data_IF_115968206253
#
_entry.id   IF_115968206253
#
_cell.length_a   1.000
_cell.length_b   1.000
_cell.length_c   1.000
_cell.angle_alpha   90.00
_cell.angle_beta   90.00
_cell.angle_gamma   90.00
#
_symmetry.space_group_name_H-M   'P 1'
#
loop_
_entity.id
_entity.type
_entity.pdbx_description
1 polymer ?
#
# COMPACT_ATOMS: atom_id res chain seq x y z
N UNK A 1 8.22 1.45 4.14
CA UNK A 1 7.94 -0.08 3.59
C UNK A 1 8.39 -1.24 4.75
N UNK A 2 7.48 -2.10 4.68
CA UNK A 2 7.77 -3.21 6.13
C UNK A 2 9.07 -4.21 5.65
N UNK A 3 9.69 -4.54 6.10
CA UNK A 3 10.84 -5.61 6.21
C UNK A 3 10.47 -7.11 5.18
N UNK A 4 9.51 -7.61 6.06
CA UNK A 4 8.67 -8.91 4.98
C UNK A 4 8.87 -8.88 3.45
N UNK A 5 8.23 -7.44 2.87
CA UNK A 5 7.92 -6.64 1.90
C UNK A 5 9.25 -7.34 0.76
N UNK A 6 10.55 -6.84 1.52
CA UNK A 6 11.42 -6.62 0.23
C UNK A 6 12.08 -8.55 0.13
N UNK A 7 11.83 -9.39 0.90
CA UNK A 7 12.04 -11.01 0.37
C UNK A 7 10.84 -11.51 -0.02
N UNK A 8 9.46 -10.78 -0.11
CA UNK A 8 8.40 -11.14 -0.66
C UNK A 8 8.14 -10.68 -1.98
N UNK A 9 9.09 -9.36 -2.42
CA UNK A 9 9.30 -8.76 -3.69
C UNK A 9 10.36 -9.87 -4.61
N UNK A 10 11.35 -9.90 -3.92
CA UNK A 10 12.61 -11.31 -4.38
C UNK A 10 11.45 -12.49 -4.62
N UNK A 11 10.57 -12.84 -4.04
CA UNK A 11 9.93 -13.97 -4.23
C UNK A 11 8.81 -14.37 -5.47
N UNK A 12 8.67 -13.15 -5.83
CA UNK A 12 7.78 -12.68 -6.89
C UNK A 12 6.28 -12.38 -5.97
N UNK A 13 5.86 -12.25 -4.77
CA UNK A 13 4.39 -12.43 -4.11
C UNK A 13 3.88 -11.44 -4.21
N UNK A 14 3.90 -10.01 -5.05
CA UNK A 14 3.38 -9.39 -4.88
C UNK A 14 3.92 -8.52 -6.51
N UNK A 15 2.53 -8.43 -7.30
CA UNK A 15 2.36 -7.80 -8.37
C UNK A 15 1.66 -6.77 -8.58
N UNK A 16 2.41 -5.42 -8.99
CA UNK A 16 2.15 -3.98 -9.23
C UNK A 16 1.93 -3.61 -10.63
N UNK A 17 0.57 -3.37 -11.21
CA UNK A 17 0.17 -3.16 -12.12
C UNK A 17 -0.29 -4.44 -13.20
N UNK A 18 -0.85 -4.29 -14.17
CA UNK A 18 -0.83 -5.24 -15.65
C UNK A 18 0.89 -5.37 -16.11
N UNK A 19 1.39 -6.38 -15.95
CA UNK A 19 2.72 -6.64 -16.40
C UNK A 19 2.45 -7.57 -17.59
N UNK A 20 2.68 -7.19 -18.50
CA UNK A 20 3.12 -7.84 -19.84
C UNK A 20 4.42 -8.88 -19.17
N UNK A 21 4.51 -9.63 -18.43
CA UNK A 21 5.81 -10.77 -18.17
C UNK A 21 5.92 -11.30 -19.48
N UNK A 22 7.20 -11.16 -19.46
CA UNK A 22 7.96 -11.82 -20.95
C UNK A 22 7.54 -13.17 -20.87
N UNK A 23 7.13 -13.77 -21.67
CA UNK A 23 6.60 -15.00 -21.64
C UNK A 23 7.86 -15.97 -21.34
N UNK A 24 8.54 -16.71 -20.23
CA UNK A 24 9.41 -17.69 -20.45
C UNK A 24 8.61 -19.18 -20.36
N UNK A 25 8.01 -19.63 -21.86
CA UNK A 25 7.45 -20.81 -21.69
C UNK A 25 5.83 -20.69 -21.71
N UNK A 26 4.79 -21.58 -21.27
CA UNK A 26 3.63 -21.52 -21.24
C UNK A 26 3.35 -20.83 -19.51
N UNK A 27 3.63 -19.98 -19.57
CA UNK A 27 3.43 -19.46 -18.09
C UNK A 27 2.22 -18.46 -18.45
N UNK A 28 1.13 -19.23 -17.59
CA UNK A 28 -0.08 -18.03 -17.42
C UNK A 28 0.37 -17.17 -16.73
N UNK A 29 0.09 -15.72 -16.75
CA UNK A 29 0.29 -14.47 -15.96
C UNK A 29 -1.03 -14.44 -15.31
N UNK A 30 -0.76 -14.73 -14.04
CA UNK A 30 -2.59 -14.25 -12.68
C UNK A 30 -2.52 -13.12 -13.14
N UNK A 31 -3.89 -12.65 -12.87
CA UNK A 31 -4.61 -11.72 -12.53
C UNK A 31 -3.63 -10.66 -11.80
N UNK A 32 -3.83 -9.34 -11.68
CA UNK A 32 -2.37 -8.81 -10.86
C UNK A 32 -3.10 -8.46 -9.58
N UNK A 33 -2.47 -8.73 -8.29
CA UNK A 33 -2.65 -8.43 -7.07
C UNK A 33 -3.73 -7.56 -6.66
N UNK A 34 -4.45 -7.38 -5.76
CA UNK A 34 -5.58 -6.99 -5.13
C UNK A 34 -4.93 -6.07 -4.15
N UNK A 35 -4.66 -4.92 -4.06
CA UNK A 35 -4.08 -4.22 -2.76
C UNK A 35 -5.07 -2.95 -2.11
N UNK A 36 -5.14 -2.84 -0.76
CA UNK A 36 -5.75 -2.75 0.13
C UNK A 36 -5.34 -1.86 0.87
N UNK A 37 -6.11 -0.40 1.63
CA UNK A 37 -5.50 0.57 2.30
C UNK A 37 -6.70 0.14 3.57
N UNK A 38 -6.02 0.17 4.97
CA UNK A 38 -6.86 -0.38 6.26
C UNK A 38 -6.20 0.92 7.27
N UNK A 39 -7.19 1.56 7.90
CA UNK A 39 -6.83 3.24 8.54
C UNK A 39 -6.77 1.96 9.82
N UNK A 40 -6.18 2.59 10.86
CA UNK A 40 -5.30 2.49 12.47
C UNK A 40 -5.59 3.74 13.43
N UNK A 41 -6.37 3.11 14.33
CA UNK A 41 -6.61 3.99 15.58
C UNK A 41 -4.83 4.62 16.19
N UNK A 42 -5.06 5.60 16.86
CA UNK A 42 -3.35 6.48 17.28
C UNK A 42 -2.73 5.30 18.11
N UNK A 43 -3.75 4.14 19.05
CA UNK A 43 -3.46 3.83 19.47
C UNK A 43 -2.41 1.65 19.31
N UNK A 44 -2.47 1.83 17.78
CA UNK A 44 -2.40 0.80 17.10
C UNK A 44 -0.24 0.82 17.04
N UNK A 45 0.26 -0.13 17.09
CA UNK A 45 1.49 -0.18 17.15
C UNK A 45 1.94 -1.09 15.78
N UNK A 46 1.55 -0.21 14.25
CA UNK A 46 1.61 -0.42 13.12
C UNK A 46 2.91 0.21 12.67
N UNK A 47 3.76 -0.44 11.81
CA UNK A 47 5.39 -0.37 11.26
C UNK A 47 5.97 -1.08 11.22
N UNK A 48 7.29 -1.25 10.78
CA UNK A 48 8.46 -1.68 9.19
C UNK A 48 8.11 -3.30 10.19
N UNK A 49 7.95 -3.25 11.24
CA UNK A 49 7.66 -5.09 11.82
C UNK A 49 6.48 -5.81 11.20
N UNK A 50 5.23 -5.06 11.01
CA UNK A 50 3.90 -5.49 10.91
C UNK A 50 4.43 -6.40 9.22
N UNK A 51 3.64 -7.62 9.88
CA UNK A 51 4.01 -8.28 8.43
C UNK A 51 2.61 -8.62 7.42
N UNK A 52 1.37 -8.62 8.31
CA UNK A 52 0.42 -8.88 7.62
C UNK A 52 -1.15 -7.86 7.88
N UNK A 53 -1.90 -7.35 7.26
CA UNK A 53 -3.53 -7.15 8.07
C UNK A 53 -3.74 -8.65 8.56
N UNK A 54 -4.15 -8.09 9.57
CA UNK A 54 -5.39 -9.37 10.22
C UNK A 54 -6.65 -8.58 10.65
N UNK A 55 -7.63 -9.89 10.48
CA UNK A 55 -9.25 -9.40 10.35
C UNK A 55 -9.32 -9.27 12.04
N UNK A 56 -10.16 -8.35 12.05
CA UNK A 56 -10.55 -8.46 13.57
C UNK A 56 -9.32 -7.82 14.24
N UNK A 57 -8.68 -7.08 13.80
CA UNK A 57 -7.65 -6.09 14.68
C UNK A 57 -8.71 -4.91 15.23
N UNK A 58 -8.37 -5.25 17.00
CA UNK A 58 -8.98 -4.21 17.65
C UNK A 58 -8.77 -2.66 17.73
N UNK A 59 -7.14 -2.57 16.87
CA UNK A 59 -6.68 -1.40 16.62
C UNK A 59 -7.33 -0.68 15.23
N UNK A 60 -7.55 -1.62 14.53
CA UNK A 60 -8.13 -1.11 13.33
C UNK A 60 -9.15 -0.10 13.35
N UNK A 61 -9.66 0.42 12.49
CA UNK A 61 -10.37 1.74 12.93
C UNK A 61 -12.23 1.30 11.94
N UNK A 62 -12.99 1.75 13.32
CA UNK A 62 -14.38 1.25 13.05
C UNK A 62 -15.64 2.54 12.64
N UNK A 63 -16.38 2.64 12.31
CA UNK A 63 -17.25 3.52 12.67
C UNK A 63 -18.33 3.86 10.57
N UNK A 64 -18.98 4.66 10.65
CA UNK A 64 -20.45 4.56 9.60
C UNK A 64 -18.92 4.76 8.53
N UNK A 65 -19.74 3.83 7.34
CA UNK A 65 -18.93 3.93 6.10
C UNK A 65 -17.80 3.43 5.60
N UNK A 66 -17.25 2.52 7.15
CA UNK A 66 -15.57 2.36 6.80
C UNK A 66 -15.87 1.09 6.94
N UNK A 67 -15.44 0.34 5.52
CA UNK A 67 -15.50 -1.32 5.47
C UNK A 67 -13.91 -1.78 6.27
N UNK A 68 -14.55 -2.84 7.46
CA UNK A 68 -13.24 -3.33 7.55
C UNK A 68 -12.14 -3.92 6.26
N UNK A 69 -11.23 -3.81 6.60
CA UNK A 69 -9.83 -4.07 5.29
C UNK A 69 -9.62 -3.15 4.77
N UNK A 70 -10.12 -1.52 4.72
CA UNK A 70 -10.27 -0.40 4.65
C UNK A 70 -10.81 -0.64 2.72
N UNK A 71 -10.25 0.35 2.12
CA UNK A 71 -10.70 0.33 0.81
C UNK A 71 -9.74 -0.13 -0.43
N UNK A 72 -10.13 -0.69 -1.64
CA UNK A 72 -8.93 -1.07 -2.43
C UNK A 72 -8.06 0.18 -2.87
N UNK A 73 -6.54 0.21 -3.21
CA UNK A 73 -6.15 0.99 -3.62
C UNK A 73 -5.63 0.71 -5.67
N UNK A 74 -6.06 1.43 -5.64
CA UNK A 74 -6.05 1.18 -7.73
C UNK A 74 -4.20 1.63 -8.01
N UNK A 75 -4.20 0.59 -8.43
CA UNK A 75 -2.26 -0.03 -8.96
C UNK A 75 -1.86 -0.32 -10.25
N UNK A 76 -2.69 0.71 -10.97
CA UNK A 76 -2.77 0.81 -12.46
C UNK A 76 -1.30 1.25 -13.17
N UNK A 77 -0.41 1.92 -11.96
CA UNK A 77 0.93 2.19 -12.54
C UNK A 77 1.69 0.88 -12.22
N UNK A 78 2.54 0.73 -13.53
CA UNK A 78 3.59 0.01 -13.48
C UNK A 78 4.64 0.38 -12.93
N UNK A 79 5.51 -0.57 -12.06
CA UNK A 79 6.97 0.19 -11.36
C UNK A 79 7.82 0.18 -12.75
N UNK A 80 8.37 1.47 -12.49
CA UNK A 80 9.35 2.00 -13.07
C UNK A 80 11.00 1.99 -12.02
N UNK A 81 11.91 2.01 -13.25
CA UNK A 81 13.22 1.97 -12.88
C UNK A 81 14.42 2.82 -13.34
N UNK A 82 14.99 3.56 -12.93
CA UNK A 82 15.82 4.30 -13.40
C UNK A 82 16.91 3.64 -13.68
N UNK A 83 18.25 3.42 -14.28
CA UNK A 83 19.08 2.86 -15.20
C UNK A 83 20.44 4.14 -15.53
N UNK A 84 21.14 4.21 -14.60
CA UNK A 84 22.41 5.30 -14.93
C UNK A 84 23.32 4.46 -14.43
N UNK A 85 24.29 4.71 -15.28
CA UNK A 85 25.75 4.21 -14.89
C UNK A 85 26.41 5.11 -13.88
N UNK A 86 25.79 6.42 -13.57
CA UNK A 86 26.38 7.56 -13.15
C UNK A 86 26.32 7.88 -11.36
N UNK A 87 24.81 6.93 -11.67
CA UNK A 87 23.57 7.61 -10.22
C UNK A 87 22.99 5.69 -9.78
N UNK A 88 23.12 5.61 -8.48
CA UNK A 88 22.63 4.65 -7.65
C UNK A 88 21.21 4.77 -8.86
N UNK A 89 20.51 3.43 -9.06
CA UNK A 89 19.56 3.17 -9.57
C UNK A 89 18.45 3.05 -9.19
N UNK A 90 17.29 3.49 -9.15
CA UNK A 90 15.96 3.56 -8.12
C UNK A 90 14.68 2.73 -8.91
N UNK A 91 14.00 1.90 -8.59
CA UNK A 91 13.00 1.07 -9.08
C UNK A 91 11.95 2.10 -7.74
N UNK A 92 10.81 2.40 -8.80
CA UNK A 92 9.61 2.64 -7.43
C UNK A 92 8.35 3.05 -8.50
N UNK A 93 7.53 2.87 -7.08
CA UNK A 93 5.90 3.09 -8.04
C UNK A 93 5.05 3.77 -7.00
N UNK A 94 3.78 4.39 -7.21
CA UNK A 94 2.92 5.04 -6.52
C UNK A 94 1.54 4.49 -7.30
N UNK A 95 0.67 4.67 -6.43
CA UNK A 95 -1.09 4.23 -6.90
C UNK A 95 -0.66 5.30 -8.03
N UNK A 96 -1.71 4.85 -9.00
CA UNK A 96 -2.38 6.05 -9.76
C UNK A 96 -3.33 7.19 -9.25
N UNK A 97 -4.35 6.18 -8.21
CA UNK A 97 -4.96 7.69 -7.29
C UNK A 97 -4.99 7.68 -5.88
N UNK A 98 -5.38 8.79 -5.39
CA UNK A 98 -5.64 9.01 -3.87
C UNK A 98 -6.27 7.89 -3.20
N UNK A 99 -6.06 7.38 -2.23
CA UNK A 99 -6.74 6.72 -1.59
C UNK A 99 -7.81 7.26 -0.90
N UNK A 100 -8.96 7.12 -0.99
CA UNK A 100 -10.55 8.27 -0.97
C UNK A 100 -11.50 7.03 -0.09
N UNK A 101 -12.09 8.03 1.12
CA UNK A 101 -12.61 6.96 2.02
C UNK A 101 -14.02 7.86 2.31
N UNK A 102 -14.99 8.05 1.78
CA UNK A 102 -16.38 8.28 1.38
C UNK A 102 -17.27 8.52 2.37
N UNK A 103 -18.16 9.45 2.37
CA UNK A 103 -19.01 9.67 3.17
C UNK A 103 -18.91 8.54 4.84
N UNK A 104 -17.46 8.98 5.10
CA UNK A 104 -17.36 8.51 6.57
C UNK A 104 -17.49 8.94 7.86
N UNK A 105 -17.94 8.12 9.02
CA UNK A 105 -17.67 8.89 10.31
C UNK A 105 -17.08 8.05 11.68
N UNK A 106 -15.78 8.77 11.68
CA UNK A 106 -14.47 7.97 12.40
C UNK A 106 -14.63 8.84 13.42
N UNK A 107 -15.04 8.51 14.57
CA UNK A 107 -14.95 9.35 15.74
C UNK A 107 -13.82 9.35 16.79
N UNK A 108 -13.77 7.93 16.69
CA UNK A 108 -11.64 7.56 17.60
C UNK A 108 -10.90 7.97 16.44
N UNK A 109 -9.72 9.09 17.18
CA UNK A 109 -8.81 9.37 16.56
C UNK A 109 -8.03 8.31 15.85
N UNK A 110 -7.44 8.45 14.77
CA UNK A 110 -6.22 7.62 13.63
C UNK A 110 -4.95 8.21 13.24
N UNK A 111 -4.48 7.42 12.88
CA UNK A 111 -3.20 8.83 12.87
C UNK A 111 -2.30 7.31 11.33
N UNK A 112 -2.70 6.26 11.09
CA UNK A 112 -1.80 5.31 10.30
C UNK A 112 -2.96 4.94 9.32
N UNK A 113 -2.43 4.16 8.06
CA UNK A 113 -2.85 3.30 6.93
C UNK A 113 -1.64 2.39 6.64
N UNK A 114 -2.55 1.31 6.75
CA UNK A 114 -1.71 -0.06 6.45
C UNK A 114 -1.85 -0.70 4.54
N UNK A 115 -1.11 -0.17 3.96
CA UNK A 115 -0.82 -0.65 2.40
C UNK A 115 -0.84 -2.05 2.70
N UNK A 116 -1.57 -3.14 1.79
CA UNK A 116 -1.03 -4.72 2.23
C UNK A 116 -2.42 -5.54 0.91
N UNK A 117 -1.13 -6.16 0.01
CA UNK A 117 -2.06 -7.28 -0.89
C UNK A 117 -2.89 -8.24 -0.55
N UNK A 118 -3.90 -8.14 -0.79
CA UNK A 118 -5.17 -9.06 -0.24
C UNK A 118 -5.10 -10.05 -0.62
N UNK A 119 -4.39 -10.09 -2.02
CA UNK A 119 -4.80 -11.13 -2.89
C UNK A 119 -3.60 -12.29 -2.03
N UNK A 120 -2.50 -11.95 -1.73
CA UNK A 120 -1.44 -12.78 -1.09
C UNK A 120 -1.63 -12.98 0.53
N UNK A 121 -2.51 -13.04 1.02
CA UNK A 121 -3.10 -13.89 2.29
C UNK A 121 -2.95 -12.80 3.60
N UNK A 122 -2.79 -11.60 2.61
CA UNK A 122 -2.80 -10.03 3.57
C UNK A 122 -1.46 -9.56 3.98
N UNK A 123 -0.75 -9.95 2.85
CA UNK A 123 0.33 -9.16 3.54
C UNK A 123 0.76 -7.71 3.24
N UNK A 124 1.31 -7.84 4.10
CA UNK A 124 1.68 -5.94 4.49
C UNK A 124 3.06 -5.52 3.40
N UNK A 125 2.66 -4.42 2.68
CA UNK A 125 3.81 -3.50 2.25
C UNK A 125 4.31 -2.68 2.81
N UNK A 126 3.56 -1.52 3.70
CA UNK A 126 4.30 -0.77 3.95
C UNK A 126 2.80 0.08 5.13
N UNK A 127 3.67 1.11 6.22
CA UNK A 127 2.68 1.61 7.09
C UNK A 127 3.21 3.22 6.91
N UNK A 128 1.87 3.96 6.71
CA UNK A 128 2.02 5.37 6.32
C UNK A 128 1.24 6.05 8.00
N UNK A 129 2.46 6.82 8.55
CA UNK A 129 1.77 7.70 9.84
C UNK A 129 1.69 9.13 9.20
N UNK A 130 0.46 9.40 9.59
CA UNK A 130 0.02 11.48 9.37
C UNK A 130 -0.30 11.79 10.57
N UNK A 131 -0.83 13.30 11.01
CA UNK A 131 -1.18 14.03 12.02
C UNK A 131 -2.63 12.96 12.58
N UNK A 132 -2.66 12.96 13.31
CA UNK A 132 -4.10 12.19 14.17
C UNK A 132 -4.82 13.11 13.58
N UNK A 133 -6.45 12.44 13.19
CA UNK A 133 -7.75 12.62 12.43
C UNK A 133 -8.85 12.17 13.08
N UNK A 134 -10.07 13.02 12.56
CA UNK A 134 -11.46 12.42 13.28
C UNK A 134 -12.21 13.17 12.28
N UNK A 135 -13.32 12.06 12.10
CA UNK A 135 -14.21 12.46 10.84
C UNK A 135 -15.56 12.42 11.17
N UNK A 136 -16.49 13.32 10.57
CA UNK A 136 -17.67 13.41 11.13
C UNK A 136 -19.01 13.53 9.90
N UNK A 137 -19.07 12.72 9.46
CA UNK A 137 -20.13 12.53 8.04
C UNK A 137 -19.39 13.71 6.70
N UNK A 138 -17.97 12.53 6.15
CA UNK A 138 -16.70 13.13 5.88
C UNK A 138 -15.97 12.45 4.97
N UNK A 139 -15.36 12.43 3.96
CA UNK A 139 -13.95 12.29 3.11
C UNK A 139 -12.60 12.49 3.38
N UNK A 140 -12.83 11.28 4.09
CA UNK A 140 -10.85 11.43 4.09
C UNK A 140 -10.40 10.97 3.25
N UNK A 141 -8.85 11.62 2.73
CA UNK A 141 -8.29 11.48 1.36
C UNK A 141 -6.84 11.47 2.09
N UNK A 142 -6.35 10.37 1.51
CA UNK A 142 -4.94 10.11 1.27
C UNK A 142 -4.14 10.49 0.25
N UNK A 143 -3.48 11.76 -0.11
CA UNK A 143 -3.30 12.33 -1.61
C UNK A 143 -1.96 11.55 -2.12
N UNK A 144 -1.93 10.79 -2.95
CA UNK A 144 -0.42 10.20 -3.50
C UNK A 144 0.57 11.04 -3.56
N UNK A 145 1.83 10.73 -3.57
CA UNK A 145 2.94 11.69 -3.89
C UNK A 145 3.29 11.01 -5.66
N UNK A 146 4.01 12.31 -5.88
CA UNK A 146 4.31 11.92 -7.33
C UNK A 146 5.17 10.58 -7.44
N UNK A 147 4.52 10.15 -8.72
CA UNK A 147 5.64 8.78 -9.45
C UNK A 147 6.74 9.19 -9.96
N UNK A 148 7.86 9.46 -8.86
CA UNK A 148 9.19 9.82 -9.00
C UNK A 148 10.28 9.23 -8.37
N UNK A 149 11.13 8.95 -9.13
CA UNK A 149 12.47 9.02 -8.37
C UNK A 149 13.19 9.32 -6.71
N UNK A 150 12.54 10.36 -6.56
CA UNK A 150 12.66 11.03 -5.58
C UNK A 150 11.39 10.76 -4.43
N UNK A 151 9.98 11.25 -5.06
CA UNK A 151 8.93 11.05 -4.49
C UNK A 151 7.85 9.83 -4.37
N UNK A 152 8.32 8.95 -4.98
CA UNK A 152 7.10 8.21 -5.21
C UNK A 152 6.93 6.81 -3.74
N UNK A 153 5.86 6.40 -3.74
CA UNK A 153 5.53 5.55 -2.43
C UNK A 153 6.24 4.69 -1.88
N UNK A 154 6.49 3.63 -2.83
CA UNK A 154 7.39 2.80 -2.74
C UNK A 154 8.68 3.07 -3.41
N UNK A 155 9.82 3.04 -2.61
CA UNK A 155 11.35 3.20 -3.69
C UNK A 155 12.04 2.21 -3.01
N UNK A 156 12.85 1.31 -4.56
CA UNK A 156 14.38 0.65 -3.86
C UNK A 156 15.30 1.51 -4.36
N UNK A 157 16.37 1.48 -3.62
CA UNK A 157 18.00 2.30 -4.37
C UNK A 157 19.04 1.01 -4.03
N UNK A 158 19.49 1.32 -5.42
CA UNK A 158 20.90 0.65 -5.52
C UNK A 158 21.61 1.48 -4.59
N UNK A 159 22.50 0.70 -3.62
CA UNK A 159 23.26 2.01 -3.06
C UNK A 159 24.87 1.64 -4.03
#
# INVERSE_FOLDING_TARGET
MCTSFLGELMSAQHQFGASTIVSRGSFTVPAGDTFKAALYLTTATKNASTTAFTVSDATEVSGTGYTTGGVTVTTTTTPTATNSSATAGVGFVTPAASIVYTTVTLTTAFDAVLLYNSTQSNKAISVHTFGSQTITAGTFTLTMPANTTSAALIRLATT
#
